data_IF_742904029710
#
_entry.id   IF_742904029710
#
_cell.length_a   1.000
_cell.length_b   1.000
_cell.length_c   1.000
_cell.angle_alpha   90.00
_cell.angle_beta   90.00
_cell.angle_gamma   90.00
#
_symmetry.space_group_name_H-M   'P 1'
#
loop_
_entity.id
_entity.type
_entity.pdbx_description
1 polymer ?
#
# COMPACT_ATOMS: atom_id res chain seq x y z
N UNK A 1 8.64 -5.63 27.94
CA UNK A 1 7.97 -4.33 28.15
C UNK A 1 8.99 -3.05 28.82
N UNK A 2 10.46 -4.00 30.01
CA UNK A 2 11.77 -2.97 29.51
C UNK A 2 12.34 -2.00 28.41
N UNK A 3 12.57 -3.07 27.50
CA UNK A 3 12.86 -2.26 25.95
C UNK A 3 12.15 -0.91 25.38
N UNK A 4 11.02 -1.33 25.34
CA UNK A 4 10.37 0.12 24.95
C UNK A 4 10.13 0.66 25.43
N UNK A 5 10.49 1.20 26.89
CA UNK A 5 10.06 2.12 28.01
C UNK A 5 11.46 2.86 27.64
N UNK A 6 12.58 2.03 27.54
CA UNK A 6 13.76 2.38 27.54
C UNK A 6 13.85 3.47 26.36
N UNK A 7 13.53 2.41 25.08
CA UNK A 7 13.45 3.46 23.94
C UNK A 7 12.38 4.68 23.59
N UNK A 8 11.45 4.40 24.31
CA UNK A 8 10.87 5.72 24.69
C UNK A 8 11.30 7.45 25.23
N UNK A 9 12.21 6.77 26.45
CA UNK A 9 13.01 7.73 27.63
C UNK A 9 13.69 8.27 26.06
N UNK A 10 14.79 7.18 25.61
CA UNK A 10 15.60 7.98 24.46
C UNK A 10 15.81 9.25 23.15
N UNK A 11 14.21 8.72 22.70
CA UNK A 11 13.67 9.16 21.61
C UNK A 11 12.88 10.92 21.71
N UNK A 12 12.66 11.18 23.28
CA UNK A 12 12.71 12.22 23.72
C UNK A 12 13.52 13.47 23.02
N UNK A 13 14.55 13.45 22.35
CA UNK A 13 16.03 14.18 21.84
C UNK A 13 15.66 14.31 20.72
N UNK A 14 14.50 14.19 19.84
CA UNK A 14 14.46 13.90 18.37
C UNK A 14 12.90 14.88 18.06
N UNK A 15 12.91 16.53 17.92
CA UNK A 15 11.92 17.03 17.04
C UNK A 15 11.88 16.53 15.22
N UNK A 16 10.98 16.50 15.38
CA UNK A 16 10.39 16.04 13.74
C UNK A 16 9.12 16.98 13.26
N UNK A 17 9.20 17.79 12.44
CA UNK A 17 8.55 17.74 11.08
C UNK A 17 6.68 18.00 11.32
N UNK A 18 5.99 18.29 10.30
CA UNK A 18 4.62 18.51 10.02
C UNK A 18 3.63 17.42 11.04
N UNK A 19 2.68 17.39 12.09
CA UNK A 19 1.86 16.53 12.33
C UNK A 19 0.29 16.44 12.08
N UNK A 20 -0.06 15.19 11.94
CA UNK A 20 -1.52 15.67 11.65
C UNK A 20 -1.80 14.93 13.33
N UNK A 21 -3.31 15.31 13.46
CA UNK A 21 -4.23 14.96 14.54
C UNK A 21 -5.18 13.84 14.20
N UNK A 22 -5.15 12.61 14.56
CA UNK A 22 -5.86 11.65 14.27
C UNK A 22 -6.50 11.15 15.64
N UNK A 23 -8.17 11.53 15.51
CA UNK A 23 -9.16 10.78 16.48
C UNK A 23 -9.40 9.52 17.18
N UNK A 24 -8.74 9.00 17.89
CA UNK A 24 -8.94 7.58 18.06
C UNK A 24 -10.13 7.17 19.35
N UNK A 25 -10.99 6.33 19.08
CA UNK A 25 -11.59 5.53 20.16
C UNK A 25 -10.59 4.51 20.94
N UNK A 26 -10.48 5.01 22.05
CA UNK A 26 -10.02 3.35 23.13
C UNK A 26 -10.79 3.58 24.56
N UNK A 27 -10.68 2.31 24.68
CA UNK A 27 -11.28 2.23 26.24
C UNK A 27 -10.74 2.43 27.32
N UNK A 28 -11.26 2.91 28.85
CA UNK A 28 -11.15 3.48 29.92
C UNK A 28 -9.38 3.08 29.80
N UNK A 29 -9.51 1.29 30.53
CA UNK A 29 -8.38 0.55 30.67
C UNK A 29 -7.04 1.19 30.11
N UNK A 30 -7.37 0.85 28.36
CA UNK A 30 -6.31 1.66 27.34
C UNK A 30 -5.41 2.96 27.92
N UNK A 31 -6.59 4.02 27.96
CA UNK A 31 -6.05 5.43 28.62
C UNK A 31 -5.74 5.10 29.98
N UNK A 32 -6.07 4.63 30.79
CA UNK A 32 -5.04 4.70 31.76
C UNK A 32 -3.96 3.77 32.02
N UNK A 33 -3.03 2.97 31.08
CA UNK A 33 -2.36 2.36 30.83
C UNK A 33 -1.19 3.50 30.35
N UNK A 34 -1.95 3.95 28.77
CA UNK A 34 -1.27 4.84 28.37
C UNK A 34 -0.65 6.08 29.18
N UNK A 35 -1.54 7.06 29.98
CA UNK A 35 -1.84 7.63 31.38
C UNK A 35 -0.54 7.26 32.41
N UNK A 36 -0.32 5.98 32.84
CA UNK A 36 0.60 5.64 33.92
C UNK A 36 1.99 5.16 32.95
N UNK A 37 2.11 5.24 31.97
CA UNK A 37 3.03 4.90 31.01
C UNK A 37 3.73 6.81 30.68
N UNK A 38 3.24 7.57 30.43
CA UNK A 38 3.53 9.00 29.88
C UNK A 38 4.22 9.56 31.59
N UNK A 39 3.32 9.32 32.76
CA UNK A 39 3.91 9.70 33.65
C UNK A 39 5.25 9.29 34.21
N UNK A 40 5.21 7.77 34.14
CA UNK A 40 6.59 7.24 34.20
C UNK A 40 7.96 7.75 33.61
N UNK A 41 7.38 8.08 32.33
CA UNK A 41 8.51 7.99 31.12
C UNK A 41 8.76 9.94 30.97
N UNK A 42 7.66 10.69 31.45
CA UNK A 42 7.74 12.34 31.81
C UNK A 42 7.05 13.09 30.31
N UNK A 43 6.29 11.95 29.61
CA UNK A 43 5.94 12.54 28.15
C UNK A 43 4.60 12.55 28.47
N UNK A 44 4.12 13.19 27.23
CA UNK A 44 2.27 13.04 26.69
C UNK A 44 1.78 11.69 26.46
N UNK A 45 0.42 11.43 26.30
CA UNK A 45 0.03 10.26 25.99
C UNK A 45 -0.06 9.80 24.62
N UNK A 46 -0.02 11.35 24.12
CA UNK A 46 -0.19 11.29 22.36
C UNK A 46 1.58 10.99 21.87
N UNK A 47 2.61 11.06 22.24
CA UNK A 47 3.66 10.23 22.00
C UNK A 47 3.93 8.95 22.56
N UNK A 48 3.12 8.55 23.68
CA UNK A 48 3.20 7.20 24.07
C UNK A 48 2.25 6.62 22.88
N UNK A 49 1.34 6.76 22.07
CA UNK A 49 0.75 6.30 21.04
C UNK A 49 2.00 6.47 19.79
N UNK A 50 2.02 7.60 19.48
CA UNK A 50 3.17 7.98 18.32
C UNK A 50 4.22 7.08 18.19
N UNK A 51 5.01 6.92 19.63
CA UNK A 51 6.17 5.73 19.42
C UNK A 51 5.73 4.47 19.62
N UNK A 52 4.55 4.17 20.08
CA UNK A 52 4.15 2.54 19.76
C UNK A 52 3.47 2.21 18.15
N UNK A 53 2.89 3.39 17.33
CA UNK A 53 3.18 3.56 16.10
C UNK A 53 4.27 3.58 15.18
N UNK A 54 5.59 3.89 15.81
CA UNK A 54 6.74 4.26 15.13
C UNK A 54 6.94 2.93 14.95
N UNK A 55 7.28 2.35 16.37
CA UNK A 55 8.16 1.22 16.83
C UNK A 55 7.97 0.00 16.92
N UNK A 56 6.49 -0.04 16.37
CA UNK A 56 5.44 -1.58 16.39
C UNK A 56 4.49 -1.58 15.18
N UNK A 57 3.71 -0.54 14.78
CA UNK A 57 2.80 -0.74 14.08
C UNK A 57 3.14 -0.23 12.55
N UNK A 58 4.10 0.28 12.08
CA UNK A 58 5.13 0.55 10.96
C UNK A 58 5.81 -0.28 10.62
N UNK A 59 6.72 -0.88 11.54
CA UNK A 59 7.65 -2.26 11.32
C UNK A 59 6.71 -3.76 11.39
N UNK A 60 5.65 -3.46 11.62
CA UNK A 60 4.67 -4.96 11.73
C UNK A 60 4.36 -4.70 10.13
N UNK A 61 3.47 -3.77 9.77
CA UNK A 61 3.00 -2.95 8.67
C UNK A 61 4.40 -3.85 7.34
N UNK A 62 5.44 -2.76 7.68
CA UNK A 62 6.48 -3.43 6.48
C UNK A 62 6.95 -4.50 6.52
N UNK A 63 6.46 -5.25 7.79
CA UNK A 63 7.12 -6.73 7.46
C UNK A 63 6.14 -7.69 6.52
N UNK A 64 4.88 -7.51 6.74
CA UNK A 64 3.76 -7.81 5.89
C UNK A 64 3.94 -8.11 4.49
N UNK A 65 4.67 -6.75 4.06
CA UNK A 65 5.00 -6.01 2.82
C UNK A 65 5.73 -7.02 2.04
N UNK A 66 7.07 -7.26 2.82
CA UNK A 66 7.89 -7.91 2.61
C UNK A 66 7.93 -9.95 2.55
N UNK A 67 7.08 -10.12 3.10
CA UNK A 67 6.62 -11.69 3.11
C UNK A 67 6.20 -12.44 2.00
N UNK A 68 5.45 -11.60 0.92
CA UNK A 68 4.56 -11.93 0.03
C UNK A 68 5.66 -12.55 -1.19
N UNK A 69 6.66 -13.07 -1.03
CA UNK A 69 6.98 -14.31 -1.56
C UNK A 69 7.13 -15.40 -1.62
N UNK A 70 6.53 -16.52 -2.18
CA UNK A 70 6.77 -17.30 -2.87
C UNK A 70 5.60 -17.98 -3.79
N UNK A 71 5.73 -18.43 -5.09
CA UNK A 71 5.18 -19.22 -5.92
C UNK A 71 6.27 -19.48 -7.04
N UNK A 72 7.01 -20.42 -7.44
CA UNK A 72 7.21 -20.41 -9.15
C UNK A 72 6.34 -20.86 -9.66
N UNK A 73 6.90 -20.93 -11.54
CA UNK A 73 6.09 -21.02 -12.41
C UNK A 73 5.94 -22.37 -12.55
N UNK A 74 4.77 -23.16 -13.57
CA UNK A 74 4.62 -23.51 -14.18
C UNK A 74 3.72 -23.33 -15.53
N UNK A 75 4.47 -23.32 -17.16
CA UNK A 75 3.65 -22.60 -18.44
C UNK A 75 2.34 -24.00 -18.07
N UNK A 76 1.08 -23.25 -17.85
CA UNK A 76 -0.32 -23.72 -19.12
C UNK A 76 -0.64 -22.68 -19.66
N UNK A 77 -1.55 -22.91 -20.84
CA UNK A 77 -2.06 -21.71 -21.10
C UNK A 77 -2.66 -20.64 -20.27
N UNK A 78 -2.02 -19.56 -20.37
CA UNK A 78 -1.94 -18.85 -18.79
C UNK A 78 -3.65 -17.92 -19.15
N UNK A 79 -4.78 -18.18 -17.90
CA UNK A 79 -5.48 -17.85 -17.72
C UNK A 79 -5.15 -16.44 -17.44
N UNK A 80 -5.83 -14.87 -17.60
CA UNK A 80 -5.41 -13.60 -17.21
C UNK A 80 -5.80 -13.86 -16.21
N UNK A 81 -4.31 -13.40 -15.03
CA UNK A 81 -4.04 -12.85 -13.80
C UNK A 81 -5.07 -11.75 -13.25
N UNK A 82 -5.40 -11.12 -12.41
CA UNK A 82 -5.67 -10.21 -11.75
C UNK A 82 -4.96 -9.97 -10.51
N UNK A 83 -4.51 -8.15 -10.55
CA UNK A 83 -3.27 -7.81 -9.27
C UNK A 83 -4.36 -6.14 -8.52
N UNK A 84 -3.98 -6.25 -7.75
CA UNK A 84 -4.11 -5.16 -6.85
C UNK A 84 -2.58 -4.26 -7.09
N UNK A 85 -2.68 -3.35 -7.71
CA UNK A 85 -0.89 -2.47 -7.32
C UNK A 85 -1.26 -0.94 -6.51
N UNK A 86 -0.73 -0.98 -5.56
CA UNK A 86 -0.91 0.72 -4.61
C UNK A 86 -0.26 1.50 -5.13
N UNK A 87 -0.76 2.99 -5.30
CA UNK A 87 -0.33 3.56 -6.36
C UNK A 87 0.68 4.55 -5.34
N UNK A 88 1.51 4.17 -4.29
CA UNK A 88 2.24 4.43 -3.47
C UNK A 88 1.91 6.09 -2.78
N UNK A 89 0.90 6.25 -2.97
CA UNK A 89 -0.07 7.90 -2.09
C UNK A 89 0.94 8.32 -1.24
N UNK A 90 1.24 7.38 -0.31
CA UNK A 90 1.30 7.21 0.92
C UNK A 90 2.81 8.01 1.21
N UNK A 91 3.52 7.67 0.07
CA UNK A 91 4.73 7.65 0.26
C UNK A 91 5.50 9.16 -0.58
N UNK A 92 4.29 9.10 -1.64
CA UNK A 92 4.48 9.96 -2.74
C UNK A 92 2.91 10.63 -3.57
N UNK A 93 2.82 11.80 -3.85
CA UNK A 93 1.36 12.31 -4.19
C UNK A 93 1.63 12.00 -5.76
N UNK A 94 3.10 12.61 -6.18
CA UNK A 94 3.38 13.02 -7.63
C UNK A 94 3.39 11.22 -8.39
N UNK A 95 3.85 9.98 -7.82
CA UNK A 95 3.65 9.01 -8.47
C UNK A 95 2.38 8.83 -8.40
N UNK A 96 1.35 8.83 -7.61
CA UNK A 96 0.20 8.44 -7.66
C UNK A 96 -0.34 9.23 -9.27
N UNK A 97 -0.31 10.73 -8.99
CA UNK A 97 -0.44 11.53 -9.82
C UNK A 97 -0.08 10.68 -11.42
N UNK A 98 1.46 10.30 -11.51
CA UNK A 98 1.79 9.72 -12.80
C UNK A 98 1.36 8.48 -13.14
N UNK A 99 0.34 7.48 -12.33
CA UNK A 99 0.10 6.40 -12.28
C UNK A 99 -1.11 6.45 -13.27
N UNK A 100 -1.88 7.65 -12.41
CA UNK A 100 -3.59 7.66 -12.60
C UNK A 100 -3.60 8.70 -13.93
N UNK A 101 -2.74 9.59 -14.51
CA UNK A 101 -2.51 10.77 -15.51
C UNK A 101 -2.30 9.49 -16.84
N UNK A 102 -0.69 8.76 -16.69
CA UNK A 102 -0.58 8.33 -17.97
C UNK A 102 -1.09 6.66 -17.95
N UNK A 103 -1.86 5.88 -17.01
CA UNK A 103 -2.89 5.21 -17.27
C UNK A 103 -1.54 3.49 -16.80
N UNK A 104 -0.68 4.10 -16.14
CA UNK A 104 0.52 3.40 -15.82
C UNK A 104 0.33 2.13 -14.73
N UNK A 105 0.84 0.93 -14.81
CA UNK A 105 1.34 0.01 -13.56
C UNK A 105 2.75 0.37 -13.61
N UNK A 106 3.52 0.96 -12.75
CA UNK A 106 4.50 1.28 -12.02
C UNK A 106 4.68 1.14 -10.34
N UNK A 107 6.17 0.44 -10.41
CA UNK A 107 6.87 0.63 -9.12
C UNK A 107 8.08 1.28 -8.90
N UNK A 108 8.22 1.79 -8.13
CA UNK A 108 9.51 2.41 -8.13
C UNK A 108 10.38 2.33 -6.57
N UNK A 109 11.84 2.76 -7.33
CA UNK A 109 12.93 1.48 -5.41
C UNK A 109 13.24 0.20 -6.33
N UNK A 110 14.56 0.03 -6.35
CA UNK A 110 14.86 -1.49 -6.67
C UNK A 110 14.17 -2.73 -6.18
N UNK A 111 13.72 -2.33 -4.73
CA UNK A 111 13.63 -3.16 -3.55
C UNK A 111 11.82 -3.70 -4.45
N UNK A 112 10.91 -2.77 -5.47
CA UNK A 112 9.63 -3.09 -5.85
C UNK A 112 9.72 -2.93 -7.11
N UNK A 113 10.69 -2.58 -8.06
CA UNK A 113 10.68 -2.21 -9.26
C UNK A 113 10.13 -3.88 -10.07
N UNK A 114 10.90 -4.92 -9.70
CA UNK A 114 10.70 -6.70 -10.15
C UNK A 114 10.02 -6.93 -10.16
N UNK A 115 8.69 -6.26 -9.20
CA UNK A 115 7.21 -6.49 -9.44
C UNK A 115 6.25 -6.33 -10.53
N UNK A 116 6.74 -5.58 -10.96
CA UNK A 116 5.84 -5.10 -11.90
C UNK A 116 5.85 -6.01 -13.07
N UNK A 117 7.19 -6.82 -13.48
CA UNK A 117 7.67 -8.35 -14.52
C UNK A 117 6.55 -9.41 -13.69
N UNK A 118 5.89 -9.66 -12.86
CA UNK A 118 5.27 -10.43 -13.02
C UNK A 118 3.48 -10.12 -13.19
N UNK A 119 3.44 -8.89 -13.70
CA UNK A 119 2.35 -8.56 -14.46
C UNK A 119 2.40 -8.80 -16.02
N UNK A 120 1.89 -9.90 -16.59
CA UNK A 120 1.76 -10.19 -18.01
C UNK A 120 0.50 -9.59 -19.07
N UNK A 121 1.04 -9.90 -20.22
CA UNK A 121 0.13 -9.70 -21.23
C UNK A 121 -1.40 -9.86 -21.02
N UNK A 122 -2.40 -9.40 -20.80
CA UNK A 122 -3.87 -9.81 -20.65
C UNK A 122 -4.44 -9.72 -19.70
N UNK A 123 -3.40 -9.60 -18.25
CA UNK A 123 -3.66 -8.98 -17.09
C UNK A 123 -4.32 -8.51 -16.48
N UNK A 124 -5.32 -7.77 -15.54
CA UNK A 124 -6.36 -6.80 -15.62
C UNK A 124 -5.21 -6.23 -13.93
N UNK A 125 -4.66 -5.27 -14.15
CA UNK A 125 -4.36 -4.33 -13.07
C UNK A 125 -5.65 -3.30 -12.17
N UNK A 126 -5.95 -3.49 -10.82
CA UNK A 126 -6.77 -2.66 -10.40
C UNK A 126 -5.71 -1.65 -9.73
N UNK A 127 -5.57 -0.30 -9.80
CA UNK A 127 -4.76 0.84 -9.13
C UNK A 127 -5.42 1.08 -7.58
N UNK A 128 -4.58 1.38 -6.75
CA UNK A 128 -5.73 0.63 -5.34
C UNK A 128 -4.71 2.23 -4.68
N UNK A 129 -5.45 3.14 -4.04
CA UNK A 129 -5.34 3.99 -3.23
C UNK A 129 -5.13 3.73 -1.66
N UNK A 130 -3.96 3.77 -1.21
CA UNK A 130 -4.53 3.92 0.30
C UNK A 130 -5.33 4.73 1.22
N UNK A 131 -6.25 4.11 2.26
CA UNK A 131 -7.00 4.45 2.76
C UNK A 131 -8.48 4.97 1.89
N UNK A 132 -8.49 4.99 0.72
CA UNK A 132 -9.46 5.25 -0.06
C UNK A 132 -10.24 4.19 -0.91
N UNK A 133 -9.08 3.01 -1.24
CA UNK A 133 -9.60 1.85 -2.27
C UNK A 133 -9.30 1.77 -4.04
N UNK A 134 -9.93 1.14 -4.43
CA UNK A 134 -9.54 1.06 -5.92
C UNK A 134 -9.86 1.85 -6.75
N UNK A 135 -9.22 2.61 -7.60
CA UNK A 135 -9.59 4.46 -8.07
C UNK A 135 -9.27 4.39 -9.74
N UNK A 136 -9.24 3.17 -10.34
CA UNK A 136 -8.67 3.17 -11.61
C UNK A 136 -8.63 1.02 -11.95
N UNK A 137 -8.52 0.49 -12.82
CA UNK A 137 -8.14 -0.34 -13.82
C UNK A 137 -7.87 -0.24 -14.85
N UNK A 138 -7.30 -1.40 -15.60
CA UNK A 138 -6.73 -1.53 -17.03
C UNK A 138 -6.19 -3.21 -17.85
N UNK A 139 -6.00 -2.95 -18.35
CA UNK A 139 -5.27 -4.50 -19.16
C UNK A 139 -4.07 -4.02 -19.46
N UNK A 140 -3.08 -4.96 -18.33
CA UNK A 140 -1.23 -5.24 -18.87
C UNK A 140 -0.96 -5.54 -20.47
N UNK A 141 -0.03 -4.62 -20.99
CA UNK A 141 0.22 -4.79 -22.50
C UNK A 141 1.68 -6.10 -22.06
N UNK A 142 1.87 -6.38 -21.16
CA UNK A 142 2.99 -7.14 -20.68
C UNK A 142 4.40 -6.44 -21.18
N UNK A 143 4.86 -5.46 -21.68
CA UNK A 143 5.58 -4.96 -21.60
C UNK A 143 6.09 -3.95 -20.58
N UNK A 144 7.25 -4.71 -19.85
CA UNK A 144 8.01 -3.94 -18.61
C UNK A 144 9.15 -2.51 -19.23
N UNK A 145 8.79 -1.49 -18.40
CA UNK A 145 9.70 -0.48 -19.45
C UNK A 145 10.67 0.38 -17.88
N UNK A 146 12.06 0.42 -18.21
CA UNK A 146 13.01 0.72 -16.94
C UNK A 146 12.61 2.23 -18.03
N UNK A 147 12.26 3.06 -16.65
CA UNK A 147 12.62 4.79 -16.86
C UNK A 147 13.94 4.97 -16.72
N UNK A 148 14.47 5.68 -18.22
CA UNK A 148 15.42 6.14 -18.18
C UNK A 148 16.31 7.30 -17.68
N UNK A 149 15.24 7.98 -16.87
CA UNK A 149 15.65 9.09 -16.19
C UNK A 149 15.13 9.05 -14.99
N UNK A 150 14.90 8.30 -13.85
CA UNK A 150 13.82 7.69 -13.25
C UNK A 150 14.26 9.42 -11.71
N UNK A 151 15.18 10.02 -11.52
CA UNK A 151 15.57 10.86 -10.81
C UNK A 151 14.84 11.92 -10.90
N UNK A 152 14.18 12.65 -12.53
CA UNK A 152 13.00 13.35 -12.50
C UNK A 152 12.03 12.86 -11.96
N UNK A 153 12.10 11.65 -11.50
CA UNK A 153 10.65 11.64 -10.81
C UNK A 153 10.87 11.66 -8.84
N UNK A 154 12.51 11.90 -8.51
CA UNK A 154 12.92 11.78 -6.98
C UNK A 154 13.04 10.56 -7.16
N UNK A 155 13.22 9.33 -7.81
CA UNK A 155 13.32 7.69 -8.00
C UNK A 155 14.94 7.30 -7.96
N UNK A 156 15.47 6.34 -7.23
CA UNK A 156 16.83 5.80 -8.35
C UNK A 156 16.33 5.01 -9.14
N UNK A 157 15.35 4.61 -9.35
CA UNK A 157 14.86 3.48 -10.04
C UNK A 157 13.03 3.58 -10.31
N UNK A 158 12.96 3.01 -11.66
CA UNK A 158 11.42 3.34 -11.60
C UNK A 158 10.73 2.38 -13.46
N UNK A 159 10.30 1.27 -13.17
CA UNK A 159 9.69 0.31 -13.73
C UNK A 159 8.33 0.48 -14.09
N UNK A 160 7.85 0.35 -15.33
CA UNK A 160 6.23 0.45 -15.46
C UNK A 160 5.96 -0.34 -17.01
N UNK A 161 5.25 -0.35 -16.42
CA UNK A 161 4.19 -0.60 -17.96
C UNK A 161 2.62 0.04 -18.06
N UNK A 162 2.52 0.15 -19.74
CA UNK A 162 1.22 0.87 -20.01
C UNK A 162 -0.12 -0.49 -19.76
N UNK A 163 -1.71 0.12 -19.39
CA UNK A 163 -2.41 0.26 -19.18
C UNK A 163 -3.11 0.08 -20.36
N UNK A 164 -4.27 -0.96 -21.07
CA UNK A 164 -4.59 -0.73 -22.21
C UNK A 164 -6.01 -0.61 -21.55
N UNK A 165 -7.41 -0.05 -22.40
CA UNK A 165 -8.30 0.47 -21.84
C UNK A 165 -8.21 0.69 -20.41
N UNK A 166 -7.53 1.35 -19.77
CA UNK A 166 -7.11 2.40 -18.72
C UNK A 166 -8.55 2.79 -18.62
N UNK A 167 -9.25 3.15 -17.50
CA UNK A 167 -10.69 3.39 -16.76
C UNK A 167 -10.30 3.78 -15.54
N UNK A 168 -10.58 5.36 -15.33
CA UNK A 168 -10.70 5.93 -13.82
C UNK A 168 -12.31 5.53 -13.18
N UNK A 169 -12.49 5.17 -12.34
CA UNK A 169 -13.57 4.71 -11.67
C UNK A 169 -14.51 5.84 -11.13
N UNK A 170 -15.57 6.55 -11.31
CA UNK A 170 -16.20 7.62 -10.92
C UNK A 170 -16.24 7.92 -9.54
N UNK A 171 -16.52 6.71 -8.81
CA UNK A 171 -16.18 6.14 -7.37
C UNK A 171 -15.13 5.51 -6.61
N UNK A 172 -14.11 5.88 -6.05
CA UNK A 172 -13.18 4.71 -5.57
C UNK A 172 -13.94 3.67 -4.79
N UNK A 173 -13.72 2.54 -5.09
CA UNK A 173 -14.41 1.11 -4.51
C UNK A 173 -13.60 0.91 -2.85
N UNK A 174 -14.10 1.01 -1.93
CA UNK A 174 -13.10 0.99 -0.78
C UNK A 174 -12.53 -0.70 -0.32
N UNK A 175 -12.21 -0.97 0.32
CA UNK A 175 -11.44 -2.56 0.41
C UNK A 175 -12.29 -3.00 1.33
N UNK A 176 -13.57 -2.05 2.12
CA UNK A 176 -14.73 -2.88 2.65
C UNK A 176 -15.58 -3.27 1.96
N UNK A 177 -15.40 -2.59 0.38
CA UNK A 177 -16.54 -2.95 -0.65
C UNK A 177 -16.05 -4.26 -1.56
N UNK A 178 -14.66 -4.05 -1.98
CA UNK A 178 -13.60 -4.91 -2.48
C UNK A 178 -14.03 -6.52 -1.71
N UNK A 179 -13.85 -6.40 -0.18
CA UNK A 179 -14.08 -7.82 0.52
C UNK A 179 -15.84 -8.24 0.56
N UNK A 180 -16.85 -7.29 0.54
CA UNK A 180 -18.22 -7.23 0.39
C UNK A 180 -18.24 -8.24 -1.67
N UNK A 181 -17.98 -7.94 -2.46
CA UNK A 181 -17.88 -8.45 -3.72
C UNK A 181 -16.91 -9.64 -4.29
N UNK A 182 -15.88 -9.70 -3.48
CA UNK A 182 -15.22 -10.98 -3.50
C UNK A 182 -15.27 -11.90 -2.44
N UNK A 183 -16.01 -11.49 -1.21
CA UNK A 183 -16.30 -12.68 -0.44
C UNK A 183 -15.49 -12.94 0.85
N UNK A 184 -13.97 -12.38 0.34
CA UNK A 184 -12.78 -12.98 1.43
C UNK A 184 -12.19 -11.61 1.15
N UNK A 185 -11.47 -11.25 2.05
CA UNK A 185 -9.98 -10.42 2.50
C UNK A 185 -9.57 -10.74 1.52
N UNK A 186 -8.95 -9.43 1.30
CA UNK A 186 -7.62 -9.37 0.01
C UNK A 186 -6.55 -8.02 0.69
N UNK A 187 -5.44 -8.94 0.85
CA UNK A 187 -4.42 -8.15 1.62
C UNK A 187 -3.80 -6.81 0.80
N UNK A 188 -5.06 -5.37 0.86
CA UNK A 188 -3.95 -4.41 0.96
C UNK A 188 -2.61 -4.24 0.97
N UNK A 189 -1.80 -5.01 2.12
CA UNK A 189 -0.68 -4.34 2.17
C UNK A 189 0.10 -4.17 1.46
N UNK A 190 0.54 -4.97 0.39
CA UNK A 190 1.16 -4.93 -0.32
C UNK A 190 1.16 -4.06 -1.77
N UNK A 191 2.83 -3.61 -2.34
CA UNK A 191 2.85 -3.03 -3.66
C UNK A 191 2.09 -3.33 -4.93
N UNK A 192 2.15 -5.23 -4.43
CA UNK A 192 1.33 -6.20 -5.60
C UNK A 192 0.71 -7.09 -5.07
N UNK A 193 -0.36 -7.30 -5.13
CA UNK A 193 -0.89 -8.49 -4.64
C UNK A 193 -1.85 -8.94 -5.99
N UNK A 194 -1.30 -10.36 -6.42
CA UNK A 194 -2.71 -11.39 -7.19
C UNK A 194 -3.81 -11.41 -6.36
N UNK A 195 -4.72 -11.78 -7.32
CA UNK A 195 -6.28 -12.01 -6.73
C UNK A 195 -6.56 -13.01 -7.67
N UNK A 196 -7.21 -13.87 -7.26
CA UNK A 196 -7.81 -15.00 -7.74
C UNK A 196 -9.10 -14.72 -8.72
N UNK A 197 -9.91 -14.06 -8.14
CA UNK A 197 -11.16 -13.71 -7.87
C UNK A 197 -11.30 -12.68 -8.43
N UNK A 198 -10.62 -11.98 -9.63
CA UNK A 198 -10.52 -10.55 -9.50
C UNK A 198 -11.36 -10.44 -10.71
N UNK A 199 -12.34 -11.46 -11.46
CA UNK A 199 -13.04 -11.40 -12.56
C UNK A 199 -14.38 -10.82 -12.42
N UNK A 200 -14.81 -11.47 -11.31
CA UNK A 200 -15.98 -10.54 -10.37
C UNK A 200 -16.30 -9.38 -9.99
N UNK A 201 -14.57 -9.30 -9.74
CA UNK A 201 -15.04 -7.24 -9.34
C UNK A 201 -14.35 -7.02 -10.44
N UNK A 202 -13.38 -7.06 -11.34
CA UNK A 202 -13.61 -6.63 -13.21
C UNK A 202 -14.95 -6.39 -13.68
N UNK A 203 -15.70 -7.29 -13.88
CA UNK A 203 -17.08 -6.97 -13.95
C UNK A 203 -18.16 -6.23 -13.77
N UNK A 204 -17.66 -6.11 -11.85
CA UNK A 204 -18.81 -5.58 -11.15
C UNK A 204 -18.18 -4.14 -11.56
N UNK A 205 -17.05 -3.53 -11.77
CA UNK A 205 -16.22 -2.28 -11.55
C UNK A 205 -16.49 -1.64 -13.18
N UNK A 206 -17.18 -2.49 -14.24
CA UNK A 206 -17.53 -1.72 -15.41
C UNK A 206 -18.62 -1.24 -15.55
N UNK A 207 -19.28 -1.49 -14.45
CA UNK A 207 -20.72 -0.57 -13.76
C UNK A 207 -20.57 0.41 -13.15
N UNK A 208 -19.03 1.12 -12.55
CA UNK A 208 -18.96 2.35 -11.90
C UNK A 208 -18.01 3.55 -12.98
#
# INVERSE_FOLDING_TARGET
>A
MSNFIDALKASLKAGDGSSVTVSVRISQDENDVLQNIAAHVGTSRQEVVHQLIKLHAIPAWQALQASGQEKNSLISERKSEYFILNTNKTNSKSDHELMINEGIAAAFEDGYIGKIDRIKKGDVVFLYESGKGIIACGIATGESIDEEEPEKYGHKSMRYQYLKNFRRLSSPVSAKEVKRIVGRSIPFVQTLASISDGDILYQNLKKH
#
